data_IF_318032884046
#
_entry.id   IF_318032884046
#
_cell.length_a   1.000
_cell.length_b   1.000
_cell.length_c   1.000
_cell.angle_alpha   90.00
_cell.angle_beta   90.00
_cell.angle_gamma   90.00
#
_symmetry.space_group_name_H-M   'P 1'
#
loop_
_entity.id
_entity.type
_entity.pdbx_description
1 polymer ?
#
# COMPACT_ATOMS: atom_id res chain seq x y z
N UNK A 1 32.88 -24.51 51.04
CA UNK A 1 32.82 -23.01 50.89
C UNK A 1 31.82 -23.08 49.34
N UNK A 2 30.72 -22.62 49.06
CA UNK A 2 30.27 -21.18 50.02
C UNK A 2 28.70 -21.33 50.00
N UNK A 3 27.93 -21.29 50.40
CA UNK A 3 26.50 -21.17 50.45
C UNK A 3 25.39 -20.36 49.53
N UNK A 4 24.35 -21.02 49.05
CA UNK A 4 23.54 -19.91 48.36
C UNK A 4 23.26 -18.76 49.44
N UNK A 5 22.63 -17.81 48.44
CA UNK A 5 21.80 -16.63 49.30
C UNK A 5 20.93 -16.29 48.35
N UNK A 6 19.43 -16.16 48.06
CA UNK A 6 18.42 -15.78 47.75
C UNK A 6 17.97 -15.22 48.50
N UNK A 7 17.84 -13.86 48.11
CA UNK A 7 17.31 -12.31 48.68
C UNK A 7 16.37 -12.21 48.20
N UNK A 8 15.10 -12.91 48.77
CA UNK A 8 13.65 -12.07 48.95
C UNK A 8 13.94 -10.73 49.68
N UNK A 9 13.13 -10.00 49.66
CA UNK A 9 12.78 -8.48 49.95
C UNK A 9 11.26 -8.33 49.85
N UNK A 10 10.36 -9.05 51.11
CA UNK A 10 9.14 -8.47 51.12
C UNK A 10 9.11 -7.66 52.32
N UNK A 11 8.81 -6.42 51.74
CA UNK A 11 7.71 -5.14 53.05
C UNK A 11 8.02 -4.35 52.14
N UNK A 12 7.11 -3.11 52.40
CA UNK A 12 6.17 -3.25 52.72
C UNK A 12 5.33 -1.70 52.96
N UNK A 13 3.81 -1.69 52.68
CA UNK A 13 2.63 -1.00 52.80
C UNK A 13 3.36 0.68 53.15
N UNK A 14 3.43 1.99 52.22
CA UNK A 14 2.68 3.62 52.82
C UNK A 14 1.90 3.79 51.68
N UNK A 15 0.63 3.87 52.48
CA UNK A 15 -0.32 4.48 52.09
C UNK A 15 0.12 5.67 52.01
N UNK A 16 -0.47 6.67 50.96
CA UNK A 16 -0.49 8.14 51.08
C UNK A 16 -1.88 8.51 50.21
N UNK A 17 -2.81 8.61 51.23
CA UNK A 17 -4.07 9.60 50.62
C UNK A 17 -4.22 10.47 50.09
N UNK A 18 -5.28 10.57 48.83
CA UNK A 18 -4.91 11.59 48.06
C UNK A 18 -6.06 13.17 48.85
N UNK A 19 -5.73 14.25 48.76
CA UNK A 19 -6.55 14.93 49.46
C UNK A 19 -7.65 15.48 48.04
N UNK A 20 -9.15 14.87 48.83
CA UNK A 20 -9.83 15.57 47.97
C UNK A 20 -10.38 17.05 47.82
N UNK A 21 -9.87 17.79 46.52
CA UNK A 21 -10.75 19.15 46.58
C UNK A 21 -11.72 18.78 45.78
N UNK A 22 -12.74 19.32 46.36
CA UNK A 22 -14.53 19.44 46.32
C UNK A 22 -14.42 20.82 46.10
N UNK A 23 -14.32 20.98 44.84
CA UNK A 23 -14.89 22.79 44.77
C UNK A 23 -16.54 22.39 43.87
N UNK A 24 -17.39 22.71 45.27
CA UNK A 24 -18.98 22.97 44.72
C UNK A 24 -19.32 24.07 44.25
N UNK A 25 -20.26 24.22 43.54
CA UNK A 25 -20.98 25.38 43.11
C UNK A 25 -19.92 26.81 42.37
N UNK A 26 -20.87 26.60 40.99
CA UNK A 26 -21.92 27.59 40.84
C UNK A 26 -22.60 27.22 39.32
N UNK A 27 -23.87 26.44 39.28
CA UNK A 27 -24.14 26.87 38.16
C UNK A 27 -25.27 28.23 37.80
N UNK A 28 -24.61 29.12 36.39
CA UNK A 28 -25.58 30.21 36.06
C UNK A 28 -26.02 28.96 35.14
N UNK A 29 -27.27 29.28 34.73
CA UNK A 29 -28.47 28.68 33.80
C UNK A 29 -28.44 30.41 32.70
N UNK A 30 -27.94 30.70 31.78
CA UNK A 30 -28.11 32.06 31.04
C UNK A 30 -27.68 31.20 29.29
N UNK A 31 -29.47 31.03 29.22
CA UNK A 31 -29.72 31.37 27.58
C UNK A 31 -28.70 31.38 26.56
N UNK A 32 -28.81 30.57 25.58
CA UNK A 32 -28.78 30.11 24.13
C UNK A 32 -29.17 31.49 23.36
N UNK A 33 -28.49 32.28 22.50
CA UNK A 33 -29.36 32.62 21.35
C UNK A 33 -29.91 31.65 20.24
N UNK A 34 -30.76 31.74 19.90
CA UNK A 34 -31.15 31.33 18.23
C UNK A 34 -30.57 32.28 17.34
N UNK A 35 -29.89 32.02 16.58
CA UNK A 35 -29.92 32.45 14.97
C UNK A 35 -30.70 31.59 14.38
N UNK A 36 -31.30 32.61 14.16
CA UNK A 36 -32.57 32.23 12.70
C UNK A 36 -31.28 32.15 11.35
N UNK A 37 -32.03 31.46 10.29
CA UNK A 37 -31.41 31.38 9.07
C UNK A 37 -31.71 32.36 8.50
N UNK A 38 -30.23 33.51 8.44
CA UNK A 38 -30.71 34.44 7.32
C UNK A 38 -30.69 33.86 5.98
N UNK A 39 -31.76 33.79 5.02
CA UNK A 39 -32.09 33.59 3.53
C UNK A 39 -32.17 35.25 2.85
N UNK A 40 -30.97 35.15 2.47
CA UNK A 40 -30.99 35.87 1.35
C UNK A 40 -29.84 36.11 0.55
N UNK A 41 -29.55 35.01 -0.48
CA UNK A 41 -29.94 35.17 -1.96
C UNK A 41 -28.78 36.17 -2.60
N UNK A 42 -27.57 35.84 -3.16
CA UNK A 42 -26.94 36.17 -3.38
C UNK A 42 -26.69 35.12 -5.27
N UNK A 43 -27.09 35.78 -6.34
CA UNK A 43 -27.18 35.13 -7.34
C UNK A 43 -26.07 35.58 -8.38
N UNK A 44 -25.27 34.65 -8.78
CA UNK A 44 -24.66 34.48 -9.81
C UNK A 44 -23.20 35.59 -9.92
N UNK A 45 -22.46 34.19 -10.12
CA UNK A 45 -21.36 34.59 -11.85
C UNK A 45 -20.84 33.79 -12.20
N UNK A 46 -21.48 32.75 -13.02
CA UNK A 46 -21.14 32.18 -14.15
C UNK A 46 -19.54 32.27 -14.70
N UNK A 47 -18.64 31.53 -14.67
CA UNK A 47 -18.04 31.85 -15.82
C UNK A 47 -17.63 30.41 -16.71
N UNK A 48 -18.94 30.28 -17.05
CA UNK A 48 -18.79 29.82 -18.32
C UNK A 48 -19.50 30.49 -19.66
N UNK A 49 -19.45 30.14 -20.97
CA UNK A 49 -19.58 31.02 -22.18
C UNK A 49 -19.04 32.75 -22.93
N UNK A 50 -18.64 32.44 -23.96
CA UNK A 50 -19.62 31.71 -25.03
C UNK A 50 -17.71 31.84 -26.13
N UNK A 51 -18.01 30.92 -27.56
CA UNK A 51 -18.57 30.31 -28.30
C UNK A 51 -17.80 31.77 -29.71
N UNK A 52 -17.45 30.99 -30.68
CA UNK A 52 -18.03 31.24 -32.09
C UNK A 52 -17.80 30.32 -32.63
N UNK A 53 -18.78 29.46 -33.21
CA UNK A 53 -18.80 28.27 -34.20
C UNK A 53 -18.57 29.23 -35.56
N UNK A 54 -18.32 27.81 -36.42
CA UNK A 54 -19.09 28.16 -37.62
C UNK A 54 -19.52 26.58 -37.90
N UNK A 55 -20.67 26.29 -38.75
CA UNK A 55 -21.32 25.51 -39.32
C UNK A 55 -21.08 24.11 -40.41
N UNK A 56 -21.49 22.94 -40.42
CA UNK A 56 -21.70 22.53 -41.51
C UNK A 56 -20.95 21.31 -42.08
N UNK A 57 -21.13 20.24 -42.44
CA UNK A 57 -22.29 19.10 -42.97
C UNK A 57 -21.57 17.85 -42.92
N UNK A 58 -22.90 16.96 -43.38
CA UNK A 58 -22.72 15.72 -43.46
C UNK A 58 -22.27 15.23 -44.65
N UNK A 59 -21.45 13.92 -44.33
CA UNK A 59 -21.50 12.36 -45.17
C UNK A 59 -20.72 11.55 -45.04
N UNK A 60 -21.02 10.46 -44.52
CA UNK A 60 -21.26 9.27 -45.12
C UNK A 60 -19.83 8.79 -46.11
N UNK A 61 -19.90 7.72 -46.25
CA UNK A 61 -19.36 6.32 -46.79
C UNK A 61 -17.45 6.26 -46.75
N UNK A 62 -17.31 5.03 -46.53
CA UNK A 62 -16.17 3.91 -46.50
C UNK A 62 -14.60 3.98 -46.51
N UNK A 63 -14.10 3.03 -45.85
CA UNK A 63 -13.21 2.64 -46.34
C UNK A 63 -12.59 2.23 -48.16
N UNK A 64 -11.12 1.98 -48.26
CA UNK A 64 -10.92 1.04 -49.19
C UNK A 64 -9.60 0.74 -48.55
N UNK A 65 -9.22 -0.91 -48.68
CA UNK A 65 -8.15 -1.31 -48.68
C UNK A 65 -7.94 -0.94 -50.11
N UNK A 66 -6.29 -1.06 -50.31
CA UNK A 66 -5.89 -2.02 -51.19
C UNK A 66 -4.57 -1.88 -51.87
N UNK A 67 -3.45 -3.23 -51.18
CA UNK A 67 -2.23 -3.52 -52.41
C UNK A 67 -1.03 -2.89 -52.95
N UNK A 68 0.21 -3.77 -51.93
CA UNK A 68 1.22 -4.09 -52.91
C UNK A 68 2.08 -2.97 -53.99
N UNK A 69 3.24 -3.16 -53.40
CA UNK A 69 3.97 -3.14 -54.88
C UNK A 69 4.96 -4.42 -54.21
N UNK A 70 5.05 -5.74 -55.31
CA UNK A 70 6.07 -6.21 -55.82
C UNK A 70 7.30 -5.66 -56.76
N UNK A 71 8.52 -5.53 -56.79
CA UNK A 71 9.30 -5.54 -57.53
C UNK A 71 10.82 -6.58 -57.63
N UNK A 72 10.89 -7.53 -58.20
CA UNK A 72 11.80 -8.71 -57.77
C UNK A 72 13.03 -8.16 -59.22
N UNK A 73 14.46 -8.36 -58.14
CA UNK A 73 15.58 -8.65 -59.21
C UNK A 73 15.54 -9.70 -58.65
N UNK A 74 16.14 -11.29 -59.66
CA UNK A 74 16.96 -12.34 -59.75
C UNK A 74 18.06 -12.54 -60.56
N UNK A 75 19.32 -13.03 -60.13
CA UNK A 75 20.20 -13.92 -61.02
C UNK A 75 21.25 -14.68 -59.86
N UNK A 76 21.05 -15.67 -60.36
CA UNK A 76 22.13 -17.11 -60.08
C UNK A 76 23.31 -16.97 -60.17
N UNK A 77 24.03 -18.11 -58.73
CA UNK A 77 24.56 -19.24 -59.26
C UNK A 77 24.98 -19.66 -57.93
N UNK A 78 24.87 -20.94 -57.48
CA UNK A 78 26.07 -22.50 -57.27
C UNK A 78 27.58 -22.03 -56.55
N UNK A 79 27.93 -22.82 -55.19
CA UNK A 79 27.65 -24.33 -55.90
C UNK A 79 28.26 -24.87 -54.10
N UNK A 80 27.98 -25.86 -53.71
CA UNK A 80 28.40 -26.91 -52.74
C UNK A 80 28.98 -26.82 -51.59
N UNK A 81 28.87 -27.67 -50.38
CA UNK A 81 29.19 -28.72 -49.40
C UNK A 81 30.08 -28.04 -48.52
N UNK A 82 29.51 -27.94 -47.11
CA UNK A 82 30.49 -28.63 -46.52
C UNK A 82 29.04 -28.56 -44.74
N UNK A 83 29.45 -30.10 -44.01
CA UNK A 83 28.67 -30.45 -42.92
C UNK A 83 29.34 -30.29 -41.92
N UNK A 84 29.32 -29.57 -40.35
CA UNK A 84 29.31 -30.92 -39.52
C UNK A 84 28.52 -30.74 -38.25
N UNK A 85 28.27 -32.25 -38.16
CA UNK A 85 28.74 -32.68 -36.79
C UNK A 85 27.38 -32.05 -35.73
N UNK A 86 26.73 -33.08 -35.45
CA UNK A 86 26.31 -33.05 -33.96
C UNK A 86 27.05 -33.53 -33.29
N UNK A 87 26.91 -33.47 -31.82
CA UNK A 87 27.09 -34.27 -30.65
C UNK A 87 25.87 -34.38 -29.96
N UNK A 88 25.48 -35.43 -29.64
CA UNK A 88 24.56 -36.10 -28.47
C UNK A 88 25.66 -36.32 -27.59
N UNK A 89 25.35 -35.88 -26.35
CA UNK A 89 25.52 -36.44 -24.89
C UNK A 89 24.44 -35.94 -24.08
N UNK A 90 23.64 -37.08 -24.46
CA UNK A 90 22.92 -37.28 -22.59
C UNK A 90 23.88 -36.78 -21.19
N UNK A 91 23.54 -35.62 -20.42
CA UNK A 91 23.40 -35.74 -18.81
C UNK A 91 22.30 -35.87 -18.35
N UNK A 92 21.66 -36.50 -17.97
CA UNK A 92 20.73 -36.71 -16.86
C UNK A 92 21.24 -35.98 -16.04
N UNK A 93 20.64 -34.78 -15.22
CA UNK A 93 20.55 -33.99 -14.22
C UNK A 93 19.42 -33.37 -13.71
N UNK A 94 18.21 -34.35 -13.41
CA UNK A 94 17.07 -34.25 -11.95
C UNK A 94 17.63 -32.72 -11.37
N UNK A 95 18.03 -31.82 -11.36
CA UNK A 95 18.10 -30.48 -10.81
C UNK A 95 16.28 -30.29 -10.42
N UNK A 96 15.78 -30.98 -9.32
CA UNK A 96 14.33 -30.31 -8.65
C UNK A 96 14.62 -28.89 -8.64
N UNK A 97 13.26 -28.08 -9.20
CA UNK A 97 12.73 -26.94 -8.69
C UNK A 97 12.33 -26.62 -7.88
N UNK A 98 13.65 -26.22 -6.68
CA UNK A 98 12.96 -25.64 -5.79
C UNK A 98 13.07 -23.89 -5.72
N UNK A 99 12.16 -23.88 -6.02
CA UNK A 99 11.61 -22.11 -5.59
C UNK A 99 12.40 -22.29 -5.02
N UNK A 100 12.87 -21.07 -3.64
CA UNK A 100 13.13 -20.58 -2.91
C UNK A 100 12.14 -20.14 -2.47
N UNK A 101 10.98 -20.18 -1.66
CA UNK A 101 10.11 -19.97 -1.12
C UNK A 101 10.43 -18.48 0.03
N UNK A 102 10.07 -17.28 -1.39
CA UNK A 102 10.40 -16.00 -0.80
C UNK A 102 9.79 -15.50 0.80
N UNK A 103 10.15 -16.37 2.29
CA UNK A 103 10.06 -16.72 3.27
C UNK A 103 9.93 -14.63 3.46
N UNK A 104 8.65 -14.53 3.96
CA UNK A 104 8.51 -12.98 4.58
C UNK A 104 9.24 -13.45 5.98
N UNK A 105 10.59 -12.73 6.32
CA UNK A 105 11.03 -13.21 7.66
C UNK A 105 11.36 -11.93 8.20
N UNK A 106 10.46 -11.97 9.83
CA UNK A 106 10.65 -10.61 10.55
C UNK A 106 12.15 -10.07 10.76
N UNK A 107 12.79 -9.22 10.04
CA UNK A 107 14.01 -8.48 10.19
C UNK A 107 14.07 -7.69 11.06
N UNK A 108 14.55 -7.50 12.54
CA UNK A 108 14.78 -7.16 13.78
C UNK A 108 16.29 -6.12 13.82
N UNK A 109 16.43 -5.83 12.35
CA UNK A 109 17.74 -4.79 12.41
C UNK A 109 17.08 -3.22 12.63
N UNK A 110 17.79 -3.04 13.70
CA UNK A 110 17.75 -1.56 14.18
C UNK A 110 18.56 -0.24 12.83
N UNK A 111 17.66 -0.54 12.02
CA UNK A 111 18.51 1.06 10.83
C UNK A 111 18.07 1.84 12.35
N UNK A 112 19.19 3.29 11.45
CA UNK A 112 18.54 4.70 11.88
C UNK A 112 17.34 5.33 11.42
N UNK A 113 16.43 5.82 12.20
CA UNK A 113 15.33 6.53 11.35
C UNK A 113 15.61 6.91 10.62
N UNK A 114 14.54 7.19 9.33
CA UNK A 114 14.63 8.69 8.72
C UNK A 114 14.41 9.98 9.59
N UNK A 115 15.36 10.82 9.72
CA UNK A 115 15.65 12.16 10.00
C UNK A 115 13.82 12.89 10.02
N UNK A 116 13.83 13.19 11.52
CA UNK A 116 12.32 13.78 11.33
C UNK A 116 11.62 15.50 10.74
N UNK A 117 12.63 15.80 9.80
CA UNK A 117 12.87 16.79 9.39
C UNK A 117 12.26 16.63 8.02
N UNK A 118 12.47 15.10 7.44
CA UNK A 118 11.93 15.10 6.30
C UNK A 118 10.75 14.43 6.52
N UNK A 119 9.80 14.70 7.30
CA UNK A 119 8.13 14.41 7.42
C UNK A 119 7.51 15.71 7.94
N UNK A 120 6.38 16.04 7.45
CA UNK A 120 5.38 16.62 8.78
C UNK A 120 4.33 15.77 9.05
N UNK A 121 4.97 15.66 10.20
CA UNK A 121 4.29 15.21 12.06
C UNK A 121 3.72 16.09 12.35
N UNK A 122 2.30 16.13 13.19
CA UNK A 122 1.56 16.45 14.19
C UNK A 122 1.02 15.44 15.15
N UNK A 123 1.09 16.18 16.38
CA UNK A 123 0.66 14.88 17.59
C UNK A 123 0.28 13.18 17.25
N UNK A 124 1.62 13.05 16.40
CA UNK A 124 1.71 11.15 16.24
C UNK A 124 1.29 10.87 14.63
N UNK A 125 0.60 11.63 14.11
CA UNK A 125 0.55 11.51 12.52
C UNK A 125 1.41 12.20 11.99
N UNK A 126 1.92 11.38 10.77
CA UNK A 126 2.35 11.31 10.04
C UNK A 126 1.83 11.96 8.41
N UNK A 127 1.48 13.38 8.06
CA UNK A 127 1.15 13.68 7.19
C UNK A 127 1.66 13.84 5.74
N UNK A 128 2.97 14.19 5.25
CA UNK A 128 3.51 13.93 4.18
C UNK A 128 5.14 13.66 4.39
N UNK A 129 5.33 12.86 3.60
CA UNK A 129 7.04 12.61 3.23
C UNK A 129 7.31 13.69 2.36
N UNK A 130 8.09 14.85 2.87
CA UNK A 130 8.64 16.46 2.40
C UNK A 130 9.59 15.81 1.10
N UNK A 131 10.67 14.49 1.42
CA UNK A 131 11.38 14.51 0.76
C UNK A 131 11.30 13.46 0.04
N UNK A 132 11.02 13.47 -1.85
CA UNK A 132 10.05 12.36 -2.26
C UNK A 132 11.24 11.85 -3.05
N UNK A 133 12.28 11.82 -2.91
CA UNK A 133 13.22 11.37 -3.57
C UNK A 133 14.17 10.36 -2.56
N UNK A 134 13.64 9.86 -1.55
CA UNK A 134 14.18 9.01 -0.48
C UNK A 134 13.52 7.46 -1.16
N UNK A 135 14.47 6.67 -1.16
CA UNK A 135 14.42 5.53 -1.44
C UNK A 135 14.24 4.56 -0.19
N UNK A 136 14.86 4.70 1.08
CA UNK A 136 14.09 3.82 2.06
C UNK A 136 13.35 5.15 3.07
N UNK A 137 12.43 4.42 3.71
CA UNK A 137 12.21 5.53 4.91
C UNK A 137 11.39 4.72 6.15
N UNK A 138 12.41 4.90 7.21
CA UNK A 138 12.38 4.14 8.35
C UNK A 138 11.56 4.92 9.67
N UNK A 139 9.82 5.15 9.91
CA UNK A 139 9.38 5.72 10.77
C UNK A 139 9.71 4.96 12.17
N UNK A 140 10.85 4.91 12.67
CA UNK A 140 10.95 4.82 14.15
C UNK A 140 10.69 4.93 15.55
N UNK A 141 10.13 6.44 15.27
CA UNK A 141 9.82 7.48 16.24
C UNK A 141 8.53 6.54 16.94
N UNK A 142 8.29 6.61 18.14
CA UNK A 142 6.98 5.76 18.87
C UNK A 142 5.71 6.37 18.82
N UNK A 143 6.05 7.23 18.65
CA UNK A 143 4.64 8.72 18.40
C UNK A 143 4.26 8.82 17.92
N UNK A 144 4.55 8.08 16.24
CA UNK A 144 3.94 8.15 15.32
C UNK A 144 3.13 6.84 15.13
N UNK A 145 1.63 7.11 15.19
CA UNK A 145 1.24 5.78 15.10
C UNK A 145 -0.10 5.87 14.16
N UNK A 146 0.27 7.10 13.38
CA UNK A 146 -0.84 7.21 11.74
C UNK A 146 -0.11 7.65 10.93
N UNK A 147 -0.10 7.19 9.94
CA UNK A 147 0.10 7.58 8.12
C UNK A 147 -1.42 7.78 7.53
N UNK A 148 -0.76 9.36 7.43
CA UNK A 148 -2.56 10.04 7.15
C UNK A 148 -2.90 9.46 5.37
N UNK A 149 -4.02 9.96 5.15
CA UNK A 149 -4.39 10.01 3.85
C UNK A 149 -3.30 10.97 3.47
N UNK A 150 -2.91 10.55 2.09
CA UNK A 150 -2.17 10.43 0.92
C UNK A 150 -0.52 11.03 1.64
N UNK A 151 -0.13 10.60 2.76
CA UNK A 151 1.00 10.84 2.95
C UNK A 151 2.42 10.41 2.50
N UNK A 152 2.38 9.30 1.52
CA UNK A 152 3.41 8.84 0.72
C UNK A 152 2.59 8.97 -0.85
N UNK A 153 1.83 9.48 -1.22
CA UNK A 153 0.89 9.71 -2.33
C UNK A 153 1.89 9.97 -3.69
N UNK A 154 2.06 9.36 -4.65
CA UNK A 154 3.41 9.68 -5.72
C UNK A 154 4.44 9.86 -5.09
N UNK A 155 5.08 9.14 -4.28
CA UNK A 155 6.44 9.15 -4.00
C UNK A 155 7.65 7.98 -4.71
N UNK A 156 8.60 8.08 -4.90
CA UNK A 156 9.28 6.97 -5.83
C UNK A 156 10.40 5.94 -4.11
N UNK A 157 9.41 6.07 -3.24
CA UNK A 157 10.18 5.33 -1.96
C UNK A 157 9.77 3.62 -2.66
N UNK A 158 10.74 2.85 -2.51
CA UNK A 158 11.18 1.56 -2.50
C UNK A 158 10.51 0.49 -1.14
N UNK A 159 11.07 0.95 -0.20
CA UNK A 159 11.02 0.44 0.78
C UNK A 159 10.56 1.57 1.98
N UNK A 160 9.59 1.07 2.84
CA UNK A 160 9.17 1.27 4.29
C UNK A 160 8.76 0.71 5.42
N UNK A 161 9.26 0.57 6.86
CA UNK A 161 9.08 0.37 7.52
C UNK A 161 8.47 1.30 9.06
N UNK A 162 7.87 0.94 9.42
CA UNK A 162 6.68 1.81 9.81
C UNK A 162 6.30 0.59 11.50
N UNK A 163 7.11 0.36 12.62
CA UNK A 163 6.73 -0.45 13.22
C UNK A 163 5.51 -0.41 14.26
N UNK A 164 5.86 1.08 14.69
CA UNK A 164 4.93 1.61 15.77
C UNK A 164 3.45 2.33 14.72
N UNK A 165 3.42 2.10 13.45
CA UNK A 165 1.81 2.92 13.28
C UNK A 165 0.79 1.99 13.26
N UNK A 166 -0.32 1.92 14.03
CA UNK A 166 -0.98 1.11 13.91
C UNK A 166 -2.71 1.89 12.93
N UNK A 167 -2.60 2.68 11.87
CA UNK A 167 -2.99 3.09 11.17
C UNK A 167 -3.01 3.85 9.67
N UNK A 168 -3.37 3.24 8.81
CA UNK A 168 -2.77 3.39 7.25
C UNK A 168 -4.25 4.24 6.93
N UNK A 169 -3.78 5.84 6.74
CA UNK A 169 -5.40 6.45 6.27
C UNK A 169 -5.28 6.39 4.61
N UNK A 170 -6.14 6.48 4.24
CA UNK A 170 -6.97 5.86 2.40
C UNK A 170 -6.12 6.54 1.05
N UNK A 171 -5.75 5.64 0.76
CA UNK A 171 -4.51 6.76 -0.41
C UNK A 171 -3.47 6.91 0.02
N UNK A 172 -2.86 6.33 1.17
CA UNK A 172 -1.33 6.89 1.53
C UNK A 172 -0.69 6.45 0.51
N UNK A 173 -0.87 5.48 0.26
CA UNK A 173 0.49 4.83 -1.03
C UNK A 173 -0.06 4.89 -2.32
N UNK A 174 -1.00 5.83 -2.36
CA UNK A 174 -1.11 5.81 -3.89
C UNK A 174 -0.21 6.02 -5.28
N UNK A 175 -0.11 5.42 -6.08
CA UNK A 175 0.65 6.09 -6.98
C UNK A 175 2.27 5.83 -6.81
N UNK A 176 2.52 4.83 -6.06
CA UNK A 176 3.92 4.37 -5.18
C UNK A 176 4.70 3.06 -6.08
N UNK A 177 5.07 3.99 -7.54
CA UNK A 177 5.21 3.51 -8.52
C UNK A 177 6.68 2.64 -7.96
N UNK A 178 7.74 2.88 -7.52
CA UNK A 178 8.85 2.09 -7.11
C UNK A 178 8.29 1.17 -5.83
N UNK A 179 7.50 1.18 -4.92
CA UNK A 179 6.96 0.88 -3.90
C UNK A 179 7.66 -0.81 -3.89
N UNK A 180 8.70 -1.35 -3.12
CA UNK A 180 8.28 -3.04 -3.60
C UNK A 180 7.93 -3.45 -1.73
N UNK A 181 8.48 -2.87 -0.80
CA UNK A 181 8.39 -3.78 0.75
C UNK A 181 8.06 -2.58 1.43
N UNK A 182 6.96 -3.22 2.42
CA UNK A 182 5.79 -2.58 3.83
C UNK A 182 5.98 -3.32 5.06
N UNK A 183 6.60 -3.00 5.83
CA UNK A 183 6.68 -3.50 7.25
C UNK A 183 5.68 -2.29 7.88
N UNK A 184 4.35 -3.30 8.85
CA UNK A 184 3.77 -2.60 9.09
C UNK A 184 3.55 -3.26 10.63
N UNK A 185 4.31 -3.71 11.29
CA UNK A 185 4.39 -4.44 12.71
C UNK A 185 2.80 -4.64 13.58
N UNK A 186 2.26 -3.21 14.00
CA UNK A 186 1.51 -2.62 14.61
C UNK A 186 0.51 -2.21 14.08
N UNK A 187 0.32 -2.12 12.26
CA UNK A 187 -1.03 -1.79 12.03
C UNK A 187 -1.96 -2.56 12.09
N UNK A 188 -3.25 -2.01 12.40
CA UNK A 188 -4.50 -2.48 12.75
C UNK A 188 -5.65 -2.47 11.43
N UNK A 189 -5.31 -1.03 10.89
CA UNK A 189 -6.25 -0.80 9.38
C UNK A 189 -5.25 -0.36 8.47
N UNK A 190 -5.40 -1.05 7.03
CA UNK A 190 -5.48 0.06 6.02
C UNK A 190 -6.19 0.54 5.30
N UNK A 191 -6.36 1.51 4.92
CA UNK A 191 -7.35 2.50 4.32
C UNK A 191 -7.75 2.41 2.54
N UNK A 192 -9.03 2.68 2.58
CA UNK A 192 -9.45 2.01 1.19
C UNK A 192 -8.05 2.75 0.40
N UNK A 193 -8.43 2.52 -0.85
CA UNK A 193 -7.50 2.75 -2.27
C UNK A 193 -6.10 2.62 -2.25
N UNK A 194 -5.68 2.58 -0.75
CA UNK A 194 -4.13 2.72 -0.32
C UNK A 194 -3.11 2.80 -1.38
N UNK A 195 -3.25 1.54 -2.44
CA UNK A 195 -1.89 0.90 -3.17
C UNK A 195 -2.22 1.16 -4.31
N UNK A 196 -3.50 1.61 -4.97
CA UNK A 196 -3.69 1.67 -6.54
C UNK A 196 -2.47 2.72 -7.36
N UNK A 197 -2.04 1.84 -8.18
CA UNK A 197 -1.05 2.40 -8.81
C UNK A 197 0.66 1.94 -8.25
N UNK A 198 0.46 1.28 -6.98
CA UNK A 198 1.52 1.12 -6.43
C UNK A 198 2.28 -0.24 -6.83
N UNK A 199 3.36 -0.48 -6.69
CA UNK A 199 4.25 -1.38 -7.29
C UNK A 199 4.47 -2.26 -6.54
N UNK A 200 3.92 -2.41 -5.50
CA UNK A 200 3.82 -2.97 -3.75
C UNK A 200 4.11 -4.80 -4.21
N UNK A 201 4.77 -5.26 -3.87
CA UNK A 201 5.63 -6.48 -4.02
C UNK A 201 4.95 -7.45 -2.59
N UNK A 202 5.50 -7.14 -1.57
CA UNK A 202 5.56 -7.43 -0.11
C UNK A 202 5.15 -6.71 1.01
N UNK A 203 4.19 -7.09 1.79
CA UNK A 203 3.64 -6.49 2.91
C UNK A 203 3.71 -7.94 3.95
N UNK A 204 4.17 -6.88 5.16
CA UNK A 204 4.38 -7.34 6.52
C UNK A 204 3.49 -6.89 7.44
N UNK A 205 2.29 -7.44 8.07
CA UNK A 205 1.57 -6.62 8.67
C UNK A 205 0.18 -7.63 9.66
N UNK A 206 1.40 -8.07 10.59
CA UNK A 206 1.29 -9.19 11.69
C UNK A 206 -0.22 -9.18 12.56
N UNK A 207 -0.70 -7.54 12.37
CA UNK A 207 -1.36 -7.48 13.57
C UNK A 207 -2.55 -6.91 12.76
N UNK A 208 -2.78 -6.86 11.72
CA UNK A 208 -3.22 -6.24 10.74
C UNK A 208 -5.34 -6.95 10.80
N UNK A 209 -6.02 -6.39 11.11
CA UNK A 209 -7.54 -6.60 11.34
C UNK A 209 -8.19 -6.69 10.48
N UNK A 210 -8.06 -5.45 9.43
CA UNK A 210 -9.22 -4.72 8.73
C UNK A 210 -8.28 -3.94 7.54
N UNK A 211 -8.71 -4.39 6.16
CA UNK A 211 -9.08 -4.03 4.97
C UNK A 211 -10.10 -3.49 4.29
N UNK A 212 -9.84 -2.25 4.05
CA UNK A 212 -11.09 -1.24 3.62
C UNK A 212 -11.08 -1.72 2.24
N UNK A 213 -12.46 -0.87 1.62
CA UNK A 213 -12.52 -1.14 0.22
C UNK A 213 -11.48 -0.46 -0.76
N UNK A 214 -11.13 -1.75 -1.47
CA UNK A 214 -10.21 -1.51 -3.09
C UNK A 214 -8.83 -1.24 -2.27
N UNK A 215 -8.68 -1.20 -1.04
CA UNK A 215 -7.14 -1.23 -0.48
C UNK A 215 -5.81 -1.54 -1.68
N UNK A 216 -5.38 -2.13 -1.60
CA UNK A 216 -4.66 -2.64 -3.00
C UNK A 216 -5.13 -3.17 -4.15
N UNK A 217 -6.23 -2.73 -4.80
CA UNK A 217 -6.71 -2.83 -5.71
C UNK A 217 -6.19 -2.48 -7.20
N UNK A 218 -5.55 -3.28 -8.45
CA UNK A 218 -4.76 -3.32 -9.28
C UNK A 218 -3.37 -3.53 -8.67
N UNK A 219 -3.11 -3.76 -7.19
CA UNK A 219 -1.60 -3.97 -7.45
C UNK A 219 -1.14 -4.98 -7.46
N UNK A 220 -0.87 -5.26 -8.96
CA UNK A 220 -0.48 -6.27 -9.86
C UNK A 220 0.65 -7.13 -9.39
N UNK A 221 1.83 -6.23 -8.50
CA UNK A 221 2.98 -7.09 -8.22
C UNK A 221 3.44 -7.81 -6.68
N UNK A 222 2.07 -7.55 -6.10
CA UNK A 222 2.17 -7.74 -4.97
C UNK A 222 1.56 -9.63 -4.73
N UNK A 223 2.93 -9.98 -4.07
CA UNK A 223 3.00 -11.54 -4.32
C UNK A 223 2.73 -12.33 -3.20
N UNK A 224 3.37 -11.42 -1.89
CA UNK A 224 3.61 -11.87 -0.60
C UNK A 224 3.05 -11.08 0.22
N UNK A 225 1.92 -11.63 1.10
CA UNK A 225 0.84 -10.98 1.72
C UNK A 225 1.34 -11.69 3.45
N UNK A 226 1.80 -11.02 4.86
CA UNK A 226 1.47 -11.38 5.59
C UNK A 226 0.06 -11.10 7.14
N UNK A 227 -0.63 -11.56 6.84
CA UNK A 227 -2.28 -10.97 7.25
C UNK A 227 -2.75 -11.77 8.12
N UNK A 228 -1.90 -12.88 9.78
CA UNK A 228 -2.16 -13.96 10.24
C UNK A 228 -3.66 -13.43 11.06
N UNK A 229 -3.69 -12.14 11.47
CA UNK A 229 -5.07 -11.45 12.24
C UNK A 229 -5.77 -10.86 11.62
N UNK A 230 -5.84 -10.91 9.94
CA UNK A 230 -7.09 -10.55 9.41
C UNK A 230 -8.56 -11.29 9.56
N UNK A 231 -8.91 -9.89 9.99
CA UNK A 231 -10.89 -10.49 9.97
C UNK A 231 -11.83 -9.44 9.04
N UNK A 232 -11.57 -9.16 8.38
CA UNK A 232 -12.59 -7.77 7.84
C UNK A 232 -11.40 -7.59 6.25
N UNK A 233 -12.10 -8.00 5.32
CA UNK A 233 -11.90 -7.94 3.70
C UNK A 233 -12.97 -6.66 3.18
N UNK A 234 -12.66 -5.53 2.85
CA UNK A 234 -13.53 -4.81 2.25
C UNK A 234 -13.42 -4.96 0.20
N UNK A 235 -14.37 -4.71 -0.21
CA UNK A 235 -15.05 -5.03 -1.72
C UNK A 235 -14.02 -4.83 -2.23
N UNK A 236 -13.46 -5.53 -3.12
CA UNK A 236 -12.55 -5.57 -4.30
C UNK A 236 -11.11 -5.35 -3.56
N UNK A 237 -10.91 -5.39 -1.98
CA UNK A 237 -9.73 -5.07 -1.41
C UNK A 237 -8.29 -5.58 -2.02
N UNK A 238 -8.56 -7.30 -2.87
CA UNK A 238 -7.20 -7.82 -3.06
C UNK A 238 -7.42 -7.90 -4.74
N UNK A 239 -8.26 -7.12 -5.62
CA UNK A 239 -8.46 -7.76 -6.55
C UNK A 239 -7.45 -7.30 -7.35
N UNK A 240 -6.74 -8.09 -8.78
CA UNK A 240 -5.85 -7.59 -9.10
C UNK A 240 -4.35 -7.95 -8.71
N UNK A 241 -4.60 -8.26 -7.92
CA UNK A 241 -3.37 -8.60 -7.20
C UNK A 241 -2.56 -9.92 -7.57
N UNK A 242 -1.10 -9.99 -7.60
CA UNK A 242 -0.54 -11.57 -7.88
C UNK A 242 -0.74 -12.18 -7.43
N UNK A 243 -1.35 -11.93 -5.61
CA UNK A 243 -1.35 -13.05 -4.95
C UNK A 243 -2.97 -13.56 -4.88
N UNK A 244 -4.01 -12.80 -5.79
CA UNK A 244 -5.60 -13.29 -5.55
C UNK A 244 -5.24 -13.99 -7.12
N UNK A 245 -4.93 -13.54 -7.82
CA UNK A 245 -4.71 -14.18 -9.50
C UNK A 245 -3.86 -15.75 -9.20
N UNK A 246 -2.67 -15.53 -8.63
CA UNK A 246 -2.27 -16.87 -8.18
C UNK A 246 -2.73 -17.84 -7.60
N UNK A 247 -3.82 -17.30 -6.44
CA UNK A 247 -4.69 -18.26 -5.97
C UNK A 247 -5.86 -18.81 -6.79
N UNK A 248 -6.57 -17.69 -7.87
CA UNK A 248 -7.07 -18.22 -8.66
C UNK A 248 -6.37 -19.26 -9.66
N UNK A 249 -5.56 -19.31 -10.01
CA UNK A 249 -4.74 -19.84 -10.97
C UNK A 249 -4.56 -21.49 -10.80
N UNK A 250 -4.36 -21.39 -9.57
CA UNK A 250 -4.14 -22.59 -8.65
C UNK A 250 -5.87 -23.65 -8.35
N UNK A 251 -6.67 -22.58 -8.45
CA UNK A 251 -7.97 -23.26 -8.53
C UNK A 251 -8.41 -23.69 -7.27
N UNK A 252 -9.56 -23.93 -7.13
CA UNK A 252 -10.52 -24.19 -5.65
C UNK A 252 -10.67 -23.24 -4.84
N UNK A 253 -11.26 -23.27 -3.50
CA UNK A 253 -11.50 -22.38 -2.75
C UNK A 253 -10.70 -21.65 -2.16
N UNK A 254 -10.52 -20.08 -2.77
CA UNK A 254 -9.62 -19.08 -2.21
C UNK A 254 -10.73 -18.97 -1.19
N UNK A 255 -9.11 -18.97 0.57
CA UNK A 255 -9.65 -18.28 1.45
C UNK A 255 -8.28 -17.42 1.79
N UNK A 256 -8.57 -16.31 2.99
CA UNK A 256 -7.91 -15.96 3.78
C UNK A 256 -8.38 -15.76 5.01
N UNK A 257 -7.43 -16.33 6.01
CA UNK A 257 -8.09 -16.52 7.49
C UNK A 257 -9.18 -16.96 7.55
N UNK A 258 -9.67 -17.62 6.59
CA UNK A 258 -11.22 -18.21 7.27
C UNK A 258 -12.28 -17.48 6.05
N UNK A 259 -11.84 -16.68 5.57
CA UNK A 259 -12.73 -15.18 4.86
C UNK A 259 -12.77 -15.95 4.08
N UNK A 260 -13.95 -16.24 2.69
CA UNK A 260 -14.11 -16.86 1.33
C UNK A 260 -13.58 -15.19 0.20
N UNK A 261 -12.70 -15.60 -0.66
CA UNK A 261 -12.43 -14.52 -1.25
C UNK A 261 -13.17 -14.66 -2.83
N UNK A 262 -14.12 -14.01 -3.03
CA UNK A 262 -14.72 -14.01 -4.38
C UNK A 262 -14.29 -13.25 -5.60
#
# INVERSE_FOLDING_TARGET
>A
MTKKIKLLLSVGVVSLLAPMVVIACSKKDDKKPEVKPDVNKDTGKDSSTTDKGDKNTNNEVTNPTNTTNTEANKTENTDKVEEPKVPDTTTTEKTEDKKPEEKLEKVEETRPGTPIDKFDVRDGVLWELKDKNLKEVYITDKAIHTIRRHAFKNTAVEYVNAPYVETVGETSFNATNKLKELRLENAKSIGGFSFIGSSIEKIYAPKLETLEKFAFFGAANLKLIHFPSLKTIGIEALTGTKWLEDKKAAGGKIELNGIEIK
#
